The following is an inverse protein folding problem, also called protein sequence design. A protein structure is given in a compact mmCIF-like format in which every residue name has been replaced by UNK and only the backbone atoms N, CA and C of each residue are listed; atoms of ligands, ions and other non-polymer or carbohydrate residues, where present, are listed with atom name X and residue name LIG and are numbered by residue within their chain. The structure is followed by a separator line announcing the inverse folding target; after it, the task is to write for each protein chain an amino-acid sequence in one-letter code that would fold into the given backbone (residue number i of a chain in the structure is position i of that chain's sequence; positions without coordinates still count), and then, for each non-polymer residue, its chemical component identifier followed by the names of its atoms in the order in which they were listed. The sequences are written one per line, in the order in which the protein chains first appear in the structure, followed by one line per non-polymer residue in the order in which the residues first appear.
data_IF_006564776192
#
_entry.id   IF_006564776192
#
_cell.length_a   1.000
_cell.length_b   1.000
_cell.length_c   1.000
_cell.angle_alpha   90.00
_cell.angle_beta   90.00
_cell.angle_gamma   90.00
#
_symmetry.space_group_name_H-M   'P 1'
#
loop_
_entity.id
_entity.type
_entity.pdbx_description
1 polymer ?
#
# COMPACT_ATOMS: atom_id res chain seq x y z
N UNK A 1 -25.11 -25.36 15.12
CA UNK A 1 -23.82 -25.16 14.68
C UNK A 1 -23.66 -26.17 12.87
N UNK A 2 -23.44 -25.31 12.00
CA UNK A 2 -23.20 -26.09 10.72
C UNK A 2 -21.68 -26.20 10.93
N UNK A 3 -21.23 -27.60 10.65
CA UNK A 3 -20.14 -28.41 11.01
C UNK A 3 -19.43 -27.99 9.98
N UNK A 4 -18.00 -27.33 9.67
CA UNK A 4 -17.31 -27.43 8.36
C UNK A 4 -16.97 -28.53 7.88
N UNK A 5 -16.78 -29.27 6.68
CA UNK A 5 -16.30 -30.84 6.34
C UNK A 5 -14.75 -30.06 5.85
N UNK A 6 -13.87 -29.79 6.16
CA UNK A 6 -12.77 -29.44 5.68
C UNK A 6 -12.10 -30.45 5.14
N UNK A 7 -12.95 -31.83 4.58
CA UNK A 7 -12.40 -32.55 3.55
C UNK A 7 -12.92 -32.02 2.29
N UNK A 8 -13.81 -31.39 2.18
CA UNK A 8 -14.51 -30.42 1.21
C UNK A 8 -13.54 -29.22 0.53
N UNK A 9 -13.34 -28.63 2.00
CA UNK A 9 -12.31 -27.37 1.64
C UNK A 9 -11.18 -27.68 0.67
N UNK A 10 -10.36 -26.52 0.05
CA UNK A 10 -9.24 -25.99 -0.29
C UNK A 10 -8.29 -26.63 0.10
N UNK A 11 -7.26 -27.90 -0.46
CA UNK A 11 -5.90 -28.47 -0.10
C UNK A 11 -4.48 -27.64 -0.78
N UNK A 12 -4.23 -26.84 -0.65
CA UNK A 12 -2.87 -26.00 -1.19
C UNK A 12 -1.54 -26.21 -0.61
N UNK A 13 -0.40 -26.08 -0.80
CA UNK A 13 0.61 -25.82 -0.67
C UNK A 13 1.32 -24.63 -0.39
N UNK A 14 0.51 -24.08 0.34
CA UNK A 14 1.03 -22.34 0.30
C UNK A 14 2.05 -21.94 1.35
N UNK A 15 2.99 -20.61 0.74
CA UNK A 15 3.66 -20.43 1.49
C UNK A 15 3.59 -18.69 1.60
N UNK A 16 3.31 -17.97 2.59
CA UNK A 16 3.09 -16.50 2.52
C UNK A 16 4.42 -16.03 2.75
N UNK A 17 4.97 -15.17 2.15
CA UNK A 17 6.37 -14.78 2.49
C UNK A 17 6.71 -13.24 2.68
N UNK A 18 7.17 -12.88 4.12
CA UNK A 18 6.98 -10.77 3.99
C UNK A 18 8.50 -10.59 4.17
N UNK A 19 9.48 -9.74 3.65
CA UNK A 19 10.17 -9.12 3.97
C UNK A 19 10.48 -8.15 5.02
N UNK A 20 11.14 -9.15 5.81
CA UNK A 20 11.35 -8.33 7.15
C UNK A 20 12.03 -6.92 7.38
N UNK A 21 10.67 -5.56 7.70
CA UNK A 21 10.87 -3.95 7.51
C UNK A 21 11.42 -4.00 6.01
N UNK A 22 11.17 -4.21 5.25
CA UNK A 22 11.77 -4.43 3.74
C UNK A 22 12.45 -2.75 3.10
N UNK A 23 11.87 -1.86 3.33
CA UNK A 23 12.93 -0.86 2.66
C UNK A 23 13.82 -0.02 4.08
N UNK A 24 13.41 -0.27 5.33
CA UNK A 24 14.90 -0.39 6.48
C UNK A 24 15.99 -1.40 5.66
N UNK A 25 15.85 -2.59 5.19
CA UNK A 25 16.38 -3.10 5.34
C UNK A 25 16.94 -3.39 3.46
N UNK A 26 16.65 -2.83 2.96
CA UNK A 26 17.04 -2.31 1.66
C UNK A 26 18.28 -1.10 2.06
N UNK A 27 17.72 -0.31 2.81
CA UNK A 27 18.77 1.13 2.76
C UNK A 27 19.61 0.14 3.49
N UNK A 28 19.67 -0.81 4.74
CA UNK A 28 21.16 -0.93 5.38
C UNK A 28 21.85 -1.79 4.11
N UNK A 29 21.06 -2.70 3.52
CA UNK A 29 21.93 -3.77 2.60
C UNK A 29 22.93 -2.47 1.76
N UNK A 30 21.97 -1.47 1.31
CA UNK A 30 23.02 -0.81 0.45
C UNK A 30 23.73 -0.22 0.71
N UNK A 31 23.97 0.20 2.32
CA UNK A 31 25.23 0.88 2.63
C UNK A 31 26.43 -0.18 3.50
N UNK A 32 26.13 -1.33 3.35
CA UNK A 32 26.93 -2.30 4.09
C UNK A 32 26.41 -2.93 5.22
N UNK A 33 25.37 -2.32 5.79
CA UNK A 33 24.54 -2.20 7.41
C UNK A 33 23.76 -3.70 7.40
N UNK A 34 23.97 -3.95 9.20
CA UNK A 34 23.02 -5.36 9.42
C UNK A 34 21.82 -4.65 9.92
N UNK A 35 20.81 -5.61 9.03
CA UNK A 35 19.16 -4.88 9.09
C UNK A 35 18.43 -5.27 10.24
N UNK A 36 19.26 -6.59 11.15
CA UNK A 36 18.38 -6.69 12.19
C UNK A 36 19.71 -6.02 13.45
N UNK A 37 20.57 -5.56 13.79
CA UNK A 37 21.37 -4.90 14.47
C UNK A 37 21.29 -3.16 14.31
N UNK A 38 21.32 -2.68 13.28
CA UNK A 38 21.19 -1.15 13.11
C UNK A 38 20.34 -0.69 13.18
N UNK A 39 20.02 0.51 13.78
CA UNK A 39 18.88 1.03 14.13
C UNK A 39 18.71 2.43 13.20
N UNK A 40 17.75 2.17 12.62
CA UNK A 40 17.02 2.66 11.10
C UNK A 40 16.18 3.33 10.42
N UNK A 41 15.63 4.48 9.87
CA UNK A 41 14.07 4.64 9.90
C UNK A 41 14.27 5.09 8.63
N UNK A 42 13.49 4.97 7.62
CA UNK A 42 13.05 5.55 6.35
C UNK A 42 12.28 6.59 6.60
N UNK A 43 12.07 7.88 6.56
CA UNK A 43 11.11 8.84 6.76
C UNK A 43 10.91 9.98 5.18
N UNK A 44 10.01 9.82 5.14
CA UNK A 44 9.60 10.87 3.79
C UNK A 44 9.71 12.81 4.67
N UNK A 45 10.53 13.02 4.01
CA UNK A 45 10.93 14.52 4.82
C UNK A 45 11.28 14.49 6.23
N UNK A 46 12.77 13.82 5.89
CA UNK A 46 13.17 13.84 7.73
C UNK A 46 13.72 15.49 7.78
N UNK A 47 13.47 16.59 6.79
CA UNK A 47 13.81 17.39 7.14
C UNK A 47 12.59 18.39 8.10
N UNK A 48 11.97 17.70 8.20
CA UNK A 48 10.39 18.52 8.74
C UNK A 48 9.80 17.64 9.77
N UNK A 49 9.20 18.00 11.44
CA UNK A 49 8.92 17.44 12.37
C UNK A 49 7.94 16.51 11.84
N UNK A 50 7.36 16.75 11.04
CA UNK A 50 5.79 15.98 9.45
C UNK A 50 6.22 15.12 9.19
N UNK A 51 7.41 14.69 8.62
CA UNK A 51 7.66 13.39 8.50
C UNK A 51 6.93 12.38 8.55
N UNK A 52 6.78 11.56 7.14
CA UNK A 52 6.19 9.97 7.86
C UNK A 52 7.14 8.59 7.57
N UNK A 53 7.15 8.07 9.13
CA UNK A 53 8.21 7.22 9.23
C UNK A 53 7.25 5.81 7.81
N UNK A 54 7.98 5.59 6.73
CA UNK A 54 7.71 4.55 5.91
C UNK A 54 7.93 3.05 6.55
N UNK A 55 9.29 3.11 7.03
CA UNK A 55 9.76 2.25 7.90
C UNK A 55 10.63 2.14 8.56
N UNK A 56 10.87 1.03 9.55
CA UNK A 56 12.49 1.32 10.18
C UNK A 56 12.65 -0.27 11.06
N UNK A 57 13.77 -0.31 10.79
CA UNK A 57 14.33 -1.63 11.71
C UNK A 57 14.19 -2.32 12.61
N UNK A 58 14.43 -3.78 13.05
CA UNK A 58 14.09 -4.39 14.30
C UNK A 58 14.48 -3.45 15.42
N UNK A 59 15.60 -2.90 15.30
CA UNK A 59 15.85 -2.51 16.41
C UNK A 59 15.67 -0.97 16.64
N UNK A 60 14.99 -0.38 15.63
CA UNK A 60 14.63 0.80 15.77
C UNK A 60 12.98 0.68 16.43
N UNK A 61 11.88 -0.14 15.77
CA UNK A 61 10.85 -0.73 16.58
C UNK A 61 10.95 -0.74 17.93
N UNK A 62 12.59 -1.87 18.26
CA UNK A 62 12.35 -2.61 20.13
C UNK A 62 12.77 -1.07 20.89
N UNK A 63 13.15 -0.41 20.00
CA UNK A 63 14.12 0.88 21.03
C UNK A 63 13.02 2.06 21.52
N UNK A 64 12.40 2.31 20.19
CA UNK A 64 11.29 3.62 20.06
C UNK A 64 10.29 3.02 20.41
N UNK A 65 9.49 1.94 20.28
CA UNK A 65 8.10 1.19 20.63
C UNK A 65 7.18 1.57 19.37
N UNK A 66 7.77 1.71 18.15
CA UNK A 66 7.03 2.06 16.94
C UNK A 66 6.74 1.25 16.06
N UNK A 67 5.79 1.25 15.29
CA UNK A 67 5.35 0.27 14.94
C UNK A 67 5.56 1.09 13.50
N UNK A 68 5.19 0.60 12.11
CA UNK A 68 5.21 0.90 11.06
C UNK A 68 4.12 2.03 11.09
N UNK A 69 4.31 3.36 10.03
CA UNK A 69 3.62 4.08 9.59
C UNK A 69 3.03 5.41 11.39
N UNK A 70 4.28 5.96 11.62
CA UNK A 70 3.90 6.95 12.50
C UNK A 70 4.63 8.29 12.39
N UNK A 71 4.09 9.14 12.60
CA UNK A 71 4.84 10.78 12.08
C UNK A 71 6.12 11.02 13.18
N UNK A 72 6.89 11.69 12.29
CA UNK A 72 8.24 11.93 13.49
C UNK A 72 8.21 12.93 14.17
N UNK A 73 7.11 13.95 14.78
CA UNK A 73 7.01 14.15 16.03
C UNK A 73 6.20 13.66 17.05
N UNK A 74 5.66 12.00 16.60
CA UNK A 74 5.37 11.44 17.69
C UNK A 74 6.94 10.23 18.03
N UNK A 75 8.32 11.07 17.71
CA UNK A 75 9.40 10.34 17.96
C UNK A 75 9.84 10.59 19.49
N UNK A 76 10.25 9.76 20.87
CA UNK A 76 10.46 10.33 21.64
C UNK A 76 11.91 11.43 21.68
N UNK A 77 12.51 11.54 20.66
CA UNK A 77 13.44 12.49 20.32
C UNK A 77 13.45 13.77 19.03
N UNK A 78 13.99 14.82 18.89
CA UNK A 78 14.12 15.25 18.23
C UNK A 78 14.35 15.15 16.84
N UNK A 79 14.17 15.35 15.51
CA UNK A 79 15.12 14.43 14.48
C UNK A 79 16.54 15.21 14.22
N UNK A 80 16.44 16.75 14.12
CA UNK A 80 17.68 17.45 14.14
C UNK A 80 18.56 17.43 15.10
N UNK A 81 18.11 17.85 16.52
CA UNK A 81 18.97 17.91 17.52
C UNK A 81 19.28 16.82 18.33
N UNK A 82 18.59 15.64 17.64
CA UNK A 82 18.93 14.29 18.56
C UNK A 82 18.60 14.59 19.96
N UNK A 83 17.78 15.18 20.39
CA UNK A 83 17.54 15.92 22.05
C UNK A 83 15.89 15.16 22.34
N UNK A 84 15.81 14.66 23.65
CA UNK A 84 14.50 14.27 24.13
C UNK A 84 13.46 15.13 23.82
N UNK A 85 12.65 14.47 23.04
CA UNK A 85 10.90 14.98 23.04
C UNK A 85 9.89 14.85 23.78
N UNK A 86 10.45 15.84 25.16
CA UNK A 86 8.99 15.88 25.89
C UNK A 86 7.58 15.75 25.80
N UNK A 87 7.36 16.10 24.78
CA UNK A 87 5.75 16.13 24.28
C UNK A 87 5.30 14.80 23.77
N UNK A 88 6.08 13.90 23.12
CA UNK A 88 6.22 12.74 22.46
C UNK A 88 6.16 12.21 23.96
N UNK A 89 6.89 11.87 24.21
CA UNK A 89 6.96 11.03 25.95
C UNK A 89 6.18 11.33 26.27
N UNK A 90 5.77 12.14 26.94
CA UNK A 90 4.51 12.31 27.66
C UNK A 90 3.43 11.58 27.01
N UNK A 91 2.91 11.73 25.59
CA UNK A 91 1.97 11.45 24.74
C UNK A 91 2.17 9.49 24.62
N UNK A 92 3.36 8.82 24.82
CA UNK A 92 3.45 8.07 24.95
C UNK A 92 3.51 7.01 26.25
N UNK A 93 3.15 7.87 27.00
CA UNK A 93 3.43 7.30 28.88
C UNK A 93 5.01 7.02 29.11
N UNK A 94 5.84 7.76 28.24
CA UNK A 94 7.21 6.72 28.38
C UNK A 94 7.68 7.78 30.11
N UNK A 95 8.34 6.81 30.63
CA UNK A 95 8.79 7.58 32.18
C UNK A 95 9.91 8.67 31.80
N UNK A 96 9.53 10.13 32.53
CA UNK A 96 10.91 10.90 32.19
C UNK A 96 11.52 11.43 33.65
N UNK A 97 12.75 9.87 33.44
CA UNK A 97 13.90 9.79 33.98
C UNK A 97 15.07 10.32 33.66
N UNK A 98 16.21 10.61 34.36
CA UNK A 98 17.37 10.78 33.69
C UNK A 98 17.73 9.71 32.70
N UNK A 99 18.10 8.77 33.21
CA UNK A 99 18.29 7.10 32.61
C UNK A 99 17.29 7.41 30.97
N UNK A 100 16.02 7.50 31.15
CA UNK A 100 15.11 7.21 30.03
C UNK A 100 15.56 7.90 29.32
N UNK A 101 16.07 9.15 29.44
CA UNK A 101 16.17 10.75 28.77
C UNK A 101 17.86 10.46 28.14
N UNK A 102 18.37 10.14 28.91
CA UNK A 102 20.09 9.81 28.08
C UNK A 102 19.77 8.34 27.20
N UNK A 103 19.15 7.39 27.45
CA UNK A 103 18.91 6.25 27.05
C UNK A 103 18.54 6.37 25.53
N UNK A 104 17.18 7.26 25.57
CA UNK A 104 16.41 7.81 24.08
C UNK A 104 17.49 8.46 23.51
N UNK A 105 18.10 9.70 23.91
CA UNK A 105 19.39 10.23 23.43
C UNK A 105 20.38 9.76 22.57
N UNK A 106 21.21 8.79 23.56
CA UNK A 106 21.84 8.23 23.27
C UNK A 106 21.89 6.71 21.70
N UNK A 107 20.72 6.34 21.76
CA UNK A 107 20.22 5.81 20.27
C UNK A 107 19.84 6.65 19.66
N UNK A 108 19.30 7.39 19.45
CA UNK A 108 18.56 8.98 18.37
C UNK A 108 20.28 9.06 17.98
N UNK A 109 21.32 9.35 18.43
CA UNK A 109 22.28 9.49 17.90
C UNK A 109 23.04 8.79 16.74
N UNK A 110 22.79 7.52 17.24
CA UNK A 110 23.13 6.37 16.46
C UNK A 110 22.13 5.68 15.55
N UNK A 111 21.04 6.82 15.63
CA UNK A 111 19.68 6.21 14.74
C UNK A 111 20.11 6.76 13.27
N UNK A 112 20.24 6.02 11.69
CA UNK A 112 20.81 6.31 10.56
C UNK A 112 18.62 6.68 10.34
N UNK A 113 18.65 7.77 9.77
CA UNK A 113 17.64 8.62 9.29
C UNK A 113 17.89 9.01 7.66
N UNK A 114 16.97 7.96 6.78
CA UNK A 114 17.52 7.65 5.55
C UNK A 114 15.91 8.83 4.62
N UNK A 115 16.19 9.13 3.61
CA UNK A 115 14.69 9.65 2.75
C UNK A 115 14.54 8.10 1.91
N UNK A 116 13.15 8.09 1.29
CA UNK A 116 12.65 6.65 0.83
C UNK A 116 13.25 6.65 -0.93
N UNK A 117 13.74 5.34 -1.24
CA UNK A 117 14.25 5.59 -2.58
C UNK A 117 13.39 4.41 -3.03
N UNK A 118 12.52 4.98 -3.93
CA UNK A 118 11.22 3.84 -3.90
C UNK A 118 11.41 2.98 -5.51
N UNK A 119 11.91 3.66 -6.11
CA UNK A 119 12.74 3.03 -7.53
C UNK A 119 13.57 1.88 -6.94
N UNK A 120 14.40 2.50 -5.83
CA UNK A 120 15.14 1.21 -5.28
C UNK A 120 14.86 0.11 -5.08
N UNK A 121 13.67 -0.11 -4.16
CA UNK A 121 12.90 -0.80 -3.45
C UNK A 121 12.11 -1.55 -4.48
N UNK A 122 11.26 -1.11 -5.65
CA UNK A 122 11.21 -1.93 -6.96
C UNK A 122 11.85 -2.59 -7.55
N UNK A 123 12.80 -2.08 -7.58
CA UNK A 123 13.89 -3.17 -8.01
C UNK A 123 14.16 -4.29 -7.31
N UNK A 124 14.56 -3.99 -5.96
CA UNK A 124 14.83 -4.87 -4.78
C UNK A 124 13.80 -6.09 -4.82
N UNK A 125 12.78 -6.27 -4.99
CA UNK A 125 10.81 -6.79 -5.41
C UNK A 125 11.29 -7.01 -6.12
N UNK A 126 11.91 -6.75 -7.62
CA UNK A 126 12.02 -7.31 -9.23
C UNK A 126 13.22 -8.63 -8.87
N UNK A 127 14.57 -8.53 -7.93
CA UNK A 127 15.16 -9.52 -7.67
C UNK A 127 14.38 -10.88 -7.00
N UNK A 128 13.90 -9.82 -5.85
CA UNK A 128 13.21 -11.05 -4.73
C UNK A 128 11.96 -11.88 -6.12
N UNK A 129 11.41 -11.18 -6.67
CA UNK A 129 10.67 -12.21 -7.51
C UNK A 129 10.92 -13.12 -8.32
N UNK A 130 12.20 -13.02 -8.91
CA UNK A 130 13.14 -13.74 -10.02
C UNK A 130 13.94 -14.92 -8.92
N UNK A 131 13.94 -14.76 -7.45
CA UNK A 131 14.20 -15.92 -6.37
C UNK A 131 12.94 -17.14 -6.78
N UNK A 132 11.78 -16.30 -6.74
CA UNK A 132 10.34 -17.17 -6.21
C UNK A 132 10.37 -18.26 -7.17
N UNK A 133 10.61 -17.30 -8.53
CA UNK A 133 10.77 -18.01 -9.73
C UNK A 133 11.65 -19.10 -10.19
N UNK A 134 12.98 -19.74 -9.27
CA UNK A 134 13.27 -20.50 -9.13
C UNK A 134 12.30 -21.73 -8.55
N UNK A 135 11.87 -21.44 -7.59
CA UNK A 135 11.08 -22.20 -6.85
C UNK A 135 9.22 -22.81 -6.94
N UNK A 136 8.92 -22.04 -8.18
CA UNK A 136 7.42 -22.27 -8.30
C UNK A 136 7.91 -21.39 -10.03
N UNK A 137 6.29 -22.12 -10.19
CA UNK A 137 5.92 -21.52 -11.50
C UNK A 137 5.32 -20.01 -11.93
N UNK A 138 5.76 -19.12 -12.97
CA UNK A 138 5.00 -17.48 -12.79
C UNK A 138 3.75 -17.91 -12.31
N UNK A 139 2.74 -18.14 -12.62
CA UNK A 139 1.27 -18.57 -12.33
C UNK A 139 1.52 -18.70 -11.18
N UNK A 140 2.19 -19.58 -10.26
CA UNK A 140 2.19 -19.90 -8.83
C UNK A 140 2.41 -19.15 -7.79
N UNK A 141 3.05 -18.03 -8.39
CA UNK A 141 3.09 -16.70 -7.63
C UNK A 141 2.17 -15.43 -8.24
N UNK A 142 1.47 -15.00 -6.78
CA UNK A 142 1.00 -13.96 -6.51
C UNK A 142 1.39 -12.68 -5.58
N UNK A 143 2.41 -11.57 -6.35
CA UNK A 143 2.94 -10.39 -5.61
C UNK A 143 1.66 -9.63 -5.09
N UNK A 144 1.22 -10.23 -3.33
CA UNK A 144 0.72 -9.09 -3.13
C UNK A 144 0.96 -7.62 -2.12
N UNK A 145 1.88 -7.80 -2.24
CA UNK A 145 2.16 -6.22 -1.85
C UNK A 145 3.96 -6.36 -2.79
N UNK A 146 4.61 -4.94 -2.01
CA UNK A 146 5.68 -4.58 -2.79
C UNK A 146 7.16 -5.29 -2.32
N UNK A 147 6.62 -5.69 -0.57
CA UNK A 147 7.36 -7.05 0.35
C UNK A 147 6.79 -8.20 0.39
N UNK A 148 5.72 -8.34 0.18
CA UNK A 148 4.93 -9.66 0.35
C UNK A 148 4.82 -10.07 -0.67
N UNK A 149 4.44 -11.56 -0.93
CA UNK A 149 4.08 -12.75 -1.89
C UNK A 149 3.34 -14.03 -1.44
N UNK A 150 2.28 -14.92 -2.50
CA UNK A 150 2.02 -15.95 -1.83
C UNK A 150 2.76 -16.75 -3.12
N UNK A 151 2.68 -17.68 -2.87
CA UNK A 151 3.50 -19.13 -3.35
C UNK A 151 2.69 -20.47 -3.49
N UNK A 152 2.14 -20.93 -4.46
CA UNK A 152 1.51 -22.04 -4.41
C UNK A 152 2.87 -23.16 -4.94
N UNK A 153 3.21 -23.89 -3.90
CA UNK A 153 4.37 -24.68 -4.13
C UNK A 153 3.63 -26.14 -4.06
N UNK A 154 2.40 -26.68 -4.41
CA UNK A 154 1.96 -28.02 -4.57
C UNK A 154 2.47 -28.46 -5.38
N UNK A 155 2.66 -27.83 -6.63
CA UNK A 155 3.10 -28.84 -8.01
C UNK A 155 4.67 -28.42 -7.90
N UNK A 156 5.30 -28.10 -6.90
CA UNK A 156 6.76 -27.85 -7.09
C UNK A 156 7.38 -28.82 -5.50
N UNK A 157 6.25 -28.87 -4.74
CA UNK A 157 7.29 -29.29 -3.55
C UNK A 157 7.90 -30.82 -3.51
N UNK A 158 7.28 -31.55 -4.04
CA UNK A 158 7.93 -32.88 -4.06
C UNK A 158 9.37 -33.04 -4.85
N UNK A 159 9.50 -31.81 -6.04
CA UNK A 159 10.60 -32.15 -6.81
C UNK A 159 11.44 -31.33 -6.09
N UNK A 160 11.26 -30.49 -5.59
CA UNK A 160 12.15 -30.14 -4.70
C UNK A 160 12.46 -30.40 -2.89
N UNK A 161 11.81 -31.24 -2.64
CA UNK A 161 11.89 -32.54 -1.33
C UNK A 161 11.51 -33.90 -1.90
N UNK A 162 12.15 -34.55 -2.52
CA UNK A 162 11.86 -35.98 -2.66
C UNK A 162 12.01 -36.65 -1.28
N UNK A 163 11.95 -36.53 -0.13
CA UNK A 163 12.08 -37.39 0.87
C UNK A 163 10.99 -37.75 1.15
N UNK A 164 10.57 -38.89 1.04
CA UNK A 164 9.41 -39.92 1.36
C UNK A 164 8.96 -39.81 2.67
N UNK A 165 9.78 -39.94 3.68
CA UNK A 165 9.85 -39.82 4.74
C UNK A 165 8.95 -38.75 5.59
N UNK A 166 9.24 -38.00 5.14
CA UNK A 166 8.23 -36.23 5.55
C UNK A 166 7.64 -35.88 5.24
N UNK A 167 6.36 -35.74 6.02
CA UNK A 167 4.65 -35.04 5.88
C UNK A 167 5.18 -33.25 4.85
N UNK A 168 3.91 -33.45 4.21
CA UNK A 168 3.71 -32.44 3.53
C UNK A 168 4.34 -31.38 4.70
N UNK A 169 3.73 -31.04 5.46
CA UNK A 169 4.15 -29.54 6.75
C UNK A 169 5.47 -29.77 6.44
N UNK A 170 5.86 -31.07 6.85
CA UNK A 170 7.69 -30.74 7.07
C UNK A 170 8.35 -30.27 5.91
N UNK A 171 7.77 -30.97 4.50
CA UNK A 171 8.26 -30.98 3.49
C UNK A 171 8.46 -28.86 3.14
N UNK A 172 7.47 -28.85 3.25
CA UNK A 172 6.92 -27.38 2.85
C UNK A 172 7.70 -26.60 3.82
N UNK A 173 7.91 -26.61 5.36
CA UNK A 173 8.95 -26.00 6.39
C UNK A 173 10.21 -26.08 5.27
N UNK A 174 10.74 -27.32 5.32
CA UNK A 174 12.34 -27.78 4.22
C UNK A 174 12.82 -26.59 2.98
N UNK A 175 11.32 -26.68 2.37
CA UNK A 175 11.26 -25.65 1.00
C UNK A 175 11.50 -24.39 1.48
N UNK A 176 10.92 -23.93 2.23
CA UNK A 176 10.51 -22.24 2.43
C UNK A 176 11.54 -22.24 3.18
N UNK A 177 12.56 -22.65 4.11
CA UNK A 177 13.85 -22.51 4.94
C UNK A 177 14.71 -21.94 3.45
N UNK A 178 14.62 -23.35 2.35
CA UNK A 178 15.83 -22.92 1.38
C UNK A 178 15.04 -21.95 0.50
N UNK A 179 14.20 -21.30 0.58
CA UNK A 179 13.41 -20.18 -0.10
C UNK A 179 14.30 -18.88 0.87
N UNK A 180 14.02 -19.00 2.14
CA UNK A 180 14.42 -18.15 2.73
C UNK A 180 16.30 -17.75 2.86
N UNK A 181 16.80 -18.71 3.04
CA UNK A 181 18.31 -18.09 2.67
C UNK A 181 18.72 -18.17 1.14
N UNK A 182 17.89 -18.65 0.24
CA UNK A 182 18.09 -17.98 -1.06
C UNK A 182 18.37 -16.67 -1.17
N UNK A 183 17.06 -15.95 -0.47
CA UNK A 183 16.76 -14.34 -0.80
C UNK A 183 17.98 -13.82 0.36
N UNK A 184 17.90 -14.28 1.37
CA UNK A 184 18.97 -13.83 2.30
C UNK A 184 20.18 -13.71 1.79
N UNK A 185 20.91 -14.93 0.92
CA UNK A 185 22.16 -15.19 -0.19
C UNK A 185 22.18 -14.02 -1.31
N UNK A 186 21.35 -14.08 -1.41
CA UNK A 186 21.52 -12.99 -2.56
C UNK A 186 20.74 -11.40 -2.71
N UNK A 187 20.27 -11.01 -1.54
CA UNK A 187 19.71 -9.67 -1.46
C UNK A 187 20.06 -9.10 0.24
N UNK A 188 20.92 -10.27 1.14
CA UNK A 188 20.62 -9.69 2.50
C UNK A 188 20.16 -9.69 3.43
N UNK A 189 18.69 -9.19 2.60
CA UNK A 189 17.27 -9.24 3.23
C UNK A 189 16.93 -10.71 4.01
N UNK A 190 16.03 -10.50 5.03
CA UNK A 190 15.74 -11.51 5.84
C UNK A 190 13.86 -11.44 5.74
N UNK A 191 13.43 -12.39 5.17
CA UNK A 191 12.14 -12.99 5.17
C UNK A 191 11.70 -13.82 6.33
N UNK A 192 9.82 -13.50 6.81
CA UNK A 192 9.23 -14.19 7.60
C UNK A 192 8.33 -15.55 6.49
N UNK A 193 8.26 -16.31 6.98
CA UNK A 193 7.38 -17.45 5.97
C UNK A 193 5.80 -17.95 6.65
N UNK A 194 5.20 -17.51 6.60
CA UNK A 194 3.43 -18.32 7.25
C UNK A 194 3.58 -19.47 5.87
N UNK A 195 2.90 -20.35 6.29
CA UNK A 195 2.79 -21.89 5.50
C UNK A 195 1.25 -22.14 6.07
N UNK A 196 1.10 -22.99 4.64
CA UNK A 196 -0.37 -23.83 5.05
C UNK A 196 -0.40 -24.91 3.96
N UNK A 197 -1.03 -26.18 4.47
CA UNK A 197 -1.29 -27.28 3.47
C UNK A 197 -2.49 -27.26 3.15
N UNK A 198 -3.16 -26.27 3.97
CA UNK A 198 -5.08 -25.61 2.96
C UNK A 198 -5.27 -24.85 2.49
N UNK A 199 -5.04 -23.18 3.02
CA UNK A 199 -5.06 -22.21 1.92
C UNK A 199 -4.68 -21.19 2.05
N UNK A 200 -4.85 -19.89 1.56
CA UNK A 200 -3.51 -18.96 1.50
C UNK A 200 -4.21 -17.93 2.84
N UNK A 201 -5.13 -17.71 3.25
CA UNK A 201 -5.39 -17.68 4.40
C UNK A 201 -4.81 -17.82 5.96
N UNK A 202 -4.63 -18.89 5.95
CA UNK A 202 -4.14 -19.80 6.87
C UNK A 202 -2.71 -19.98 6.85
N UNK A 203 -2.14 -19.42 5.95
CA UNK A 203 -0.57 -19.27 5.48
C UNK A 203 -0.31 -17.77 6.19
N UNK A 204 -0.93 -16.75 6.21
CA UNK A 204 -1.33 -15.48 6.24
C UNK A 204 -1.15 -15.20 7.69
N UNK A 205 -2.07 -15.91 7.95
CA UNK A 205 -2.58 -15.97 9.84
C UNK A 205 -1.69 -16.79 10.16
N UNK A 206 -0.09 -17.52 10.19
CA UNK A 206 0.47 -18.51 10.47
C UNK A 206 1.78 -17.19 10.49
N UNK A 207 1.98 -16.48 9.38
CA UNK A 207 2.99 -15.20 9.23
C UNK A 207 2.45 -14.49 10.45
N UNK A 208 1.03 -13.61 10.61
CA UNK A 208 1.27 -12.49 11.49
C UNK A 208 1.25 -12.90 12.52
N UNK A 209 0.71 -14.11 12.96
CA UNK A 209 0.30 -14.48 14.57
C UNK A 209 1.47 -15.39 15.17
N UNK A 210 2.14 -15.81 14.16
CA UNK A 210 3.38 -17.13 14.89
C UNK A 210 4.61 -16.84 14.56
N UNK A 211 5.09 -16.66 13.11
CA UNK A 211 6.40 -16.80 12.53
C UNK A 211 7.13 -15.33 13.01
N UNK A 212 6.34 -14.72 12.92
CA UNK A 212 7.19 -13.13 13.13
C UNK A 212 7.86 -13.42 14.96
N UNK A 213 7.51 -14.29 15.20
CA UNK A 213 7.80 -14.18 16.75
C UNK A 213 8.57 -15.53 16.91
N UNK A 214 8.55 -16.49 15.93
CA UNK A 214 9.69 -17.66 15.95
C UNK A 214 11.12 -17.48 15.68
N UNK A 215 12.06 -18.32 16.32
CA UNK A 215 13.69 -17.96 15.55
C UNK A 215 13.95 -17.94 14.44
N UNK A 216 13.16 -19.07 13.76
CA UNK A 216 13.05 -19.76 12.29
C UNK A 216 12.23 -18.72 11.56
N UNK A 217 11.87 -17.63 11.95
CA UNK A 217 10.51 -16.74 11.24
C UNK A 217 9.86 -17.42 10.15
N UNK A 218 9.47 -18.77 10.96
CA UNK A 218 8.53 -19.41 9.78
C UNK A 218 7.41 -19.92 10.93
N UNK A 219 6.41 -20.63 10.03
CA UNK A 219 5.20 -20.96 10.97
C UNK A 219 4.64 -21.73 10.34
N UNK A 220 3.50 -23.04 10.57
CA UNK A 220 2.88 -23.73 9.73
C UNK A 220 1.69 -23.67 10.17
N UNK A 221 -0.18 -23.17 9.84
CA UNK A 221 -1.36 -23.40 10.24
C UNK A 221 -1.66 -24.32 9.03
N UNK A 222 -2.79 -25.21 9.17
CA UNK A 222 -3.25 -25.97 8.51
C UNK A 222 -5.10 -25.73 9.19
N UNK A 223 -6.31 -27.02 9.01
CA UNK A 223 -7.43 -26.89 9.70
C UNK A 223 -7.73 -27.63 11.10
N UNK A 224 -6.31 -28.50 11.32
CA UNK A 224 -6.50 -28.64 12.40
C UNK A 224 -5.34 -28.16 13.17
N UNK A 225 -5.31 -26.68 13.22
CA UNK A 225 -4.71 -25.61 13.72
C UNK A 225 -6.13 -24.75 14.22
N UNK A 226 -7.10 -24.51 13.75
CA UNK A 226 -8.12 -23.58 13.82
C UNK A 226 -8.36 -23.42 14.92
N UNK A 227 -8.83 -24.52 16.17
CA UNK A 227 -9.88 -24.36 17.19
C UNK A 227 -8.21 -23.97 18.14
N UNK A 228 -7.30 -24.21 17.99
CA UNK A 228 -6.26 -24.28 18.75
C UNK A 228 -5.45 -22.87 18.79
N UNK A 229 -5.29 -22.06 17.71
CA UNK A 229 -4.75 -21.63 16.89
C UNK A 229 -5.23 -20.11 16.47
N UNK A 230 -6.13 -20.00 15.19
CA UNK A 230 -6.93 -18.94 14.75
C UNK A 230 -7.50 -18.73 15.74
N UNK A 231 -8.56 -19.60 16.67
CA UNK A 231 -9.53 -18.62 17.53
C UNK A 231 -8.95 -18.27 18.87
N UNK A 232 -7.15 -18.70 19.31
CA UNK A 232 -6.76 -18.16 19.69
C UNK A 232 -6.04 -16.65 20.10
N UNK A 233 -6.66 -16.17 18.56
CA UNK A 233 -5.90 -15.32 18.43
C UNK A 233 -6.17 -13.61 19.33
N UNK A 234 -5.44 -13.16 19.76
CA UNK A 234 -5.92 -12.09 20.81
C UNK A 234 -6.72 -11.17 20.79
N UNK A 235 -6.95 -10.92 19.58
CA UNK A 235 -7.34 -9.02 19.22
C UNK A 235 -8.37 -10.06 17.92
N UNK A 236 -9.36 -9.14 17.69
CA UNK A 236 -10.17 -9.11 16.58
C UNK A 236 -9.50 -8.36 15.33
N UNK A 237 -8.58 -7.31 15.67
CA UNK A 237 -7.57 -6.42 15.05
C UNK A 237 -6.03 -7.50 14.53
N UNK A 238 -5.98 -8.41 15.38
CA UNK A 238 -4.98 -9.08 15.03
C UNK A 238 -5.49 -10.30 13.78
N UNK A 239 -6.52 -10.23 13.10
CA UNK A 239 -6.95 -11.18 12.68
C UNK A 239 -7.15 -10.46 11.04
N UNK A 240 -6.44 -11.26 9.72
CA UNK A 240 -6.82 -10.22 8.81
C UNK A 240 -8.04 -10.33 8.31
N UNK A 241 -8.17 -8.98 7.68
CA UNK A 241 -9.46 -8.66 7.27
C UNK A 241 -10.13 -7.91 8.14
N UNK A 242 -10.06 -7.56 9.45
CA UNK A 242 -10.65 -6.87 10.77
C UNK A 242 -9.36 -5.72 10.60
N UNK A 243 -10.48 -4.36 10.56
CA UNK A 243 -9.73 -3.72 11.00
C UNK A 243 -10.56 -2.73 11.97
N UNK A 244 -10.37 -1.71 12.81
CA UNK A 244 -11.01 -1.28 13.94
C UNK A 244 -12.41 -0.82 13.78
N UNK A 245 -12.64 -0.30 12.56
CA UNK A 245 -13.95 -0.17 12.36
C UNK A 245 -14.85 -1.33 11.87
N UNK A 246 -14.48 -2.54 11.66
CA UNK A 246 -15.26 -3.81 11.45
C UNK A 246 -15.65 -4.27 12.90
N UNK A 247 -14.45 -4.35 13.72
CA UNK A 247 -14.25 -4.82 15.18
C UNK A 247 -15.16 -3.92 16.20
N UNK A 248 -15.55 -2.77 15.78
CA UNK A 248 -16.41 -2.01 16.59
C UNK A 248 -17.66 -2.31 16.48
N UNK A 249 -18.48 -2.59 14.97
CA UNK A 249 -19.45 -3.42 14.56
C UNK A 249 -19.71 -4.60 15.41
N UNK A 250 -18.84 -5.61 14.83
CA UNK A 250 -18.65 -6.88 15.28
C UNK A 250 -19.03 -6.93 16.87
N UNK A 251 -18.80 -5.67 18.04
CA UNK A 251 -18.55 -5.81 19.30
C UNK A 251 -20.08 -5.36 19.37
N UNK A 252 -20.86 -4.40 18.93
CA UNK A 252 -21.78 -4.64 18.62
C UNK A 252 -22.92 -5.41 18.65
N UNK A 253 -22.63 -6.51 18.03
CA UNK A 253 -23.42 -7.95 17.60
C UNK A 253 -22.74 -8.87 18.97
N UNK A 254 -22.23 -8.24 20.17
CA UNK A 254 -22.05 -9.04 20.94
C UNK A 254 -20.49 -10.01 20.96
N UNK A 255 -20.01 -9.59 19.50
CA UNK A 255 -19.11 -10.62 18.76
C UNK A 255 -17.31 -9.86 19.54
N UNK A 256 -16.77 -10.59 20.39
CA UNK A 256 -15.19 -10.12 21.08
C UNK A 256 -14.17 -10.65 20.68
N UNK A 257 -14.49 -12.21 20.22
CA UNK A 257 -13.08 -12.71 19.69
C UNK A 257 -13.75 -13.74 18.28
N UNK A 258 -12.50 -14.22 17.97
CA UNK A 258 -12.50 -14.98 16.51
C UNK A 258 -13.00 -16.24 16.81
N UNK A 259 -13.30 -17.10 17.71
CA UNK A 259 -14.16 -17.71 18.13
C UNK A 259 -15.67 -17.68 18.42
N UNK A 260 -15.99 -16.46 18.91
CA UNK A 260 -17.36 -16.01 18.98
C UNK A 260 -18.03 -15.49 17.21
N UNK A 261 -16.81 -15.27 16.63
CA UNK A 261 -17.11 -14.96 14.97
C UNK A 261 -16.98 -15.94 14.29
N UNK A 262 -16.61 -17.12 14.39
CA UNK A 262 -17.11 -18.33 13.84
C UNK A 262 -17.96 -19.37 14.41
N UNK A 263 -18.46 -19.06 15.65
CA UNK A 263 -19.90 -19.54 16.36
C UNK A 263 -21.09 -19.28 16.14
N UNK A 264 -20.99 -17.86 15.19
CA UNK A 264 -21.94 -16.38 15.13
C UNK A 264 -22.84 -17.36 14.41
N UNK A 265 -23.62 -16.69 14.09
CA UNK A 265 -25.24 -16.70 12.53
C UNK A 265 -24.48 -15.76 11.51
N UNK A 266 -23.93 -16.89 10.41
CA UNK A 266 -23.69 -16.12 9.17
C UNK A 266 -24.95 -14.98 8.67
N UNK A 267 -26.50 -15.82 9.03
CA UNK A 267 -27.07 -14.88 8.45
C UNK A 267 -27.19 -13.46 8.87
N UNK A 268 -26.96 -13.04 10.22
CA UNK A 268 -27.02 -11.86 11.23
C UNK A 268 -25.73 -11.04 11.00
N UNK A 269 -24.54 -11.85 10.45
CA UNK A 269 -23.13 -11.06 10.25
C UNK A 269 -23.11 -10.40 7.99
N UNK A 270 -24.27 -11.32 7.22
CA UNK A 270 -25.22 -10.90 6.38
C UNK A 270 -25.95 -9.90 5.80
N UNK A 271 -26.56 -9.35 7.00
CA UNK A 271 -27.49 -8.57 7.53
C UNK A 271 -26.67 -6.91 7.70
N UNK A 272 -25.44 -7.23 8.66
CA UNK A 272 -24.76 -6.04 9.33
C UNK A 272 -23.43 -5.99 8.12
N UNK A 273 -23.32 -6.86 7.49
CA UNK A 273 -21.80 -6.27 6.54
C UNK A 273 -22.06 -6.43 5.21
N UNK A 274 -23.08 -7.59 4.30
CA UNK A 274 -23.40 -8.08 3.81
C UNK A 274 -22.53 -9.17 3.00
N UNK A 275 -22.21 -9.45 2.23
CA UNK A 275 -21.30 -10.67 1.42
C UNK A 275 -19.71 -10.85 2.18
N UNK A 276 -19.49 -9.69 2.83
CA UNK A 276 -17.73 -9.34 4.05
C UNK A 276 -18.34 -10.62 5.14
N UNK A 277 -19.38 -10.07 5.85
CA UNK A 277 -19.90 -10.80 6.73
C UNK A 277 -19.55 -12.53 6.80
N UNK A 278 -20.35 -12.75 5.92
CA UNK A 278 -20.40 -14.30 5.30
C UNK A 278 -18.75 -14.70 5.37
N UNK A 279 -18.13 -13.80 4.71
CA UNK A 279 -16.45 -14.05 4.33
C UNK A 279 -16.33 -14.30 5.51
N UNK A 280 -15.75 -13.05 6.70
CA UNK A 280 -15.41 -13.29 7.82
C UNK A 280 -15.74 -14.28 8.66
N UNK A 281 -16.89 -15.25 8.56
CA UNK A 281 -17.47 -16.29 8.83
C UNK A 281 -17.26 -17.25 8.94
N UNK A 282 -16.74 -17.58 7.02
CA UNK A 282 -15.60 -18.60 6.94
C UNK A 282 -14.26 -18.59 7.34
N UNK A 283 -13.70 -17.35 7.06
CA UNK A 283 -12.63 -17.15 8.08
C UNK A 283 -12.24 -17.46 8.39
N UNK A 284 -13.34 -16.98 9.53
CA UNK A 284 -12.47 -17.21 10.98
C UNK A 284 -13.11 -18.74 11.63
N UNK A 285 -13.74 -19.53 10.65
CA UNK A 285 -13.41 -20.97 10.48
C UNK A 285 -11.86 -21.75 9.80
N UNK A 286 -11.22 -20.79 9.39
CA UNK A 286 -9.72 -21.30 8.40
C UNK A 286 -10.19 -21.47 6.90
N UNK A 287 -11.38 -21.13 6.72
CA UNK A 287 -12.14 -21.15 5.46
C UNK A 287 -11.87 -20.36 3.92
N UNK A 288 -11.31 -20.44 3.76
CA UNK A 288 -10.92 -19.39 2.23
C UNK A 288 -10.83 -20.05 0.73
N UNK A 289 -11.70 -19.52 0.08
CA UNK A 289 -11.41 -20.40 -1.39
C UNK A 289 -10.82 -19.26 -2.30
N UNK A 290 -9.91 -18.19 -1.68
CA UNK A 290 -8.80 -17.47 -2.79
C UNK A 290 -7.83 -18.47 -4.18
N UNK A 291 -8.29 -18.21 -4.97
CA UNK A 291 -7.07 -18.85 -6.15
C UNK A 291 -6.38 -17.97 -6.46
N UNK A 292 -4.94 -17.65 -5.79
CA UNK A 292 -3.58 -17.26 -6.11
C UNK A 292 -3.36 -17.52 -7.68
N UNK A 293 -3.81 -18.06 -8.41
CA UNK A 293 -3.43 -18.55 -10.15
C UNK A 293 -4.56 -17.56 -10.82
N UNK A 294 -5.83 -16.97 -10.16
CA UNK A 294 -6.47 -16.39 -10.97
C UNK A 294 -7.20 -14.78 -9.91
N UNK A 295 -5.52 -14.15 -10.23
CA UNK A 295 -5.73 -12.85 -9.24
C UNK A 295 -6.64 -12.00 -9.64
N UNK A 296 -7.41 -11.86 -8.28
CA UNK A 296 -8.71 -10.37 -8.86
C UNK A 296 -8.11 -9.22 -9.41
N UNK A 297 -9.04 -9.32 -10.79
CA UNK A 297 -8.87 -7.76 -11.62
C UNK A 297 -9.82 -7.13 -11.10
N UNK A 298 -9.24 -6.21 -10.14
CA UNK A 298 -10.01 -4.90 -9.90
C UNK A 298 -10.71 -4.54 -11.39
N UNK A 299 -11.97 -4.00 -11.38
CA UNK A 299 -12.69 -3.84 -12.56
C UNK A 299 -12.72 -2.30 -12.41
N UNK A 300 -11.75 -1.42 -12.48
CA UNK A 300 -11.88 -0.34 -12.15
C UNK A 300 -13.14 0.51 -12.39
N UNK A 301 -14.20 1.18 -11.79
CA UNK A 301 -14.81 2.03 -11.99
C UNK A 301 -14.28 3.46 -11.95
N UNK A 302 -13.22 3.62 -12.01
CA UNK A 302 -12.15 4.89 -12.55
C UNK A 302 -11.05 4.92 -12.09
N UNK A 303 -9.98 6.09 -12.33
CA UNK A 303 -9.02 6.66 -12.59
C UNK A 303 -9.02 7.37 -11.56
N UNK A 304 -7.99 8.17 -10.37
CA UNK A 304 -8.16 9.28 -10.11
C UNK A 304 -7.12 8.84 -9.19
N UNK A 305 -6.57 10.53 -9.12
CA UNK A 305 -4.92 10.65 -8.32
C UNK A 305 -5.83 11.86 -7.08
N UNK A 306 -4.89 11.59 -6.05
CA UNK A 306 -4.80 12.94 -4.79
C UNK A 306 -3.31 13.20 -4.20
N UNK A 307 -3.28 14.43 -3.55
CA UNK A 307 -2.12 15.16 -3.19
C UNK A 307 -2.78 15.74 -2.22
N UNK A 308 -2.14 15.72 -1.02
CA UNK A 308 -1.45 16.65 0.32
C UNK A 308 -0.57 17.88 0.04
N UNK A 309 -1.32 19.12 -0.19
CA UNK A 309 -0.28 20.54 -1.01
C UNK A 309 0.65 20.30 0.46
N UNK A 310 1.71 21.26 -0.20
CA UNK A 310 3.07 21.69 0.87
C UNK A 310 2.55 22.66 2.18
N UNK A 311 2.05 23.69 1.49
CA UNK A 311 1.11 24.48 2.30
C UNK A 311 0.05 24.68 2.20
N UNK A 312 -0.91 25.32 3.00
CA UNK A 312 -2.35 25.99 2.43
C UNK A 312 -2.19 27.11 1.49
N UNK A 313 -3.15 26.45 0.26
CA UNK A 313 -3.35 27.26 -0.88
C UNK A 313 -4.47 28.36 -0.60
N UNK A 314 -4.04 29.50 -0.26
CA UNK A 314 -5.61 30.83 -0.40
C UNK A 314 -6.01 31.05 -1.40
N UNK A 315 -5.07 31.62 -2.75
CA UNK A 315 -5.79 31.90 -4.05
C UNK A 315 -6.31 30.74 -4.61
N UNK A 316 -7.71 31.07 -5.35
CA UNK A 316 -7.76 29.79 -6.12
C UNK A 316 -7.75 29.70 -7.43
N UNK A 317 -6.66 30.71 -7.52
CA UNK A 317 -5.76 30.56 -9.22
C UNK A 317 -4.62 29.43 -8.44
N UNK A 318 -3.90 29.75 -7.44
CA UNK A 318 -2.73 28.54 -7.30
C UNK A 318 -3.49 26.77 -7.23
N UNK A 319 -4.93 26.78 -6.65
CA UNK A 319 -5.78 25.55 -6.95
C UNK A 319 -5.73 25.48 -7.89
N UNK A 320 -6.51 26.26 -9.15
CA UNK A 320 -6.35 25.63 -10.58
C UNK A 320 -5.57 25.51 -11.02
N UNK A 321 -4.08 25.94 -10.62
CA UNK A 321 -2.70 25.21 -11.60
C UNK A 321 -2.87 23.76 -11.34
N UNK A 322 -2.74 23.79 -9.97
CA UNK A 322 -2.62 21.94 -9.63
C UNK A 322 -3.71 21.09 -10.04
N UNK A 323 -5.61 21.94 -9.70
CA UNK A 323 -6.37 21.28 -10.58
C UNK A 323 -5.95 20.53 -12.13
N UNK A 324 -5.57 21.65 -12.82
CA UNK A 324 -5.12 21.04 -14.28
C UNK A 324 -3.93 20.61 -14.20
N UNK A 325 -3.01 20.65 -13.66
CA UNK A 325 -2.14 19.56 -13.65
C UNK A 325 -2.71 18.05 -13.38
N UNK A 326 -3.24 18.11 -12.02
CA UNK A 326 -3.81 16.96 -11.79
C UNK A 326 -4.68 15.76 -12.93
N UNK A 327 -5.74 17.06 -13.61
CA UNK A 327 -6.66 16.49 -14.62
C UNK A 327 -5.83 15.89 -15.70
N UNK A 328 -4.36 16.77 -16.12
CA UNK A 328 -3.42 16.21 -17.42
C UNK A 328 -3.33 14.78 -16.92
N UNK A 329 -2.57 14.61 -15.56
CA UNK A 329 -2.10 13.41 -15.49
C UNK A 329 -3.02 12.27 -15.32
N UNK A 330 -4.51 12.08 -14.97
CA UNK A 330 -5.36 11.47 -14.84
C UNK A 330 -5.86 11.13 -16.49
N UNK A 331 -5.59 12.22 -17.28
CA UNK A 331 -6.19 12.22 -18.70
C UNK A 331 -5.00 11.09 -19.21
N UNK A 332 -3.61 11.57 -19.24
CA UNK A 332 -2.89 10.40 -19.82
C UNK A 332 -3.03 8.73 -19.47
N UNK A 333 -3.42 8.80 -18.43
CA UNK A 333 -3.91 7.43 -17.81
C UNK A 333 -4.80 6.82 -18.11
N UNK A 334 -5.91 7.94 -18.83
CA UNK A 334 -7.17 6.74 -19.29
C UNK A 334 -6.57 6.60 -20.79
N UNK A 335 -6.17 7.15 -21.27
CA UNK A 335 -5.45 7.09 -22.80
C UNK A 335 -4.47 5.88 -22.90
N UNK A 336 -3.73 5.70 -21.94
CA UNK A 336 -2.60 4.43 -22.00
C UNK A 336 -3.33 3.04 -21.03
N UNK A 337 -4.79 3.41 -20.68
CA UNK A 337 -5.31 2.32 -20.68
C UNK A 337 -6.82 1.93 -21.63
N UNK A 338 -7.11 2.88 -22.95
CA UNK A 338 -7.94 2.54 -24.05
C UNK A 338 -8.58 3.25 -23.62
N UNK A 339 -9.24 4.19 -22.19
CA UNK A 339 -10.39 4.19 -21.81
C UNK A 339 -10.68 5.66 -22.22
N UNK A 340 -12.26 6.11 -22.02
CA UNK A 340 -13.19 7.60 -22.00
C UNK A 340 -13.51 7.53 -20.89
N UNK A 341 -13.69 8.66 -19.86
CA UNK A 341 -14.56 9.16 -18.65
C UNK A 341 -15.98 9.64 -19.81
N UNK A 342 -17.24 9.92 -18.56
CA UNK A 342 -18.11 9.97 -18.83
C UNK A 342 -18.67 10.94 -17.23
N UNK A 343 -17.82 10.64 -16.64
CA UNK A 343 -17.99 11.20 -14.96
C UNK A 343 -16.55 11.57 -14.80
N UNK A 344 -16.72 13.21 -14.43
CA UNK A 344 -15.78 13.52 -13.60
C UNK A 344 -16.07 13.83 -11.96
N UNK A 345 -14.82 13.97 -10.81
CA UNK A 345 -15.16 14.44 -9.88
C UNK A 345 -14.00 14.69 -9.16
N UNK A 346 -14.13 15.79 -8.50
CA UNK A 346 -13.63 16.76 -7.45
C UNK A 346 -13.31 16.43 -5.88
N UNK A 347 -12.17 16.25 -5.34
CA UNK A 347 -12.19 16.16 -3.69
C UNK A 347 -11.26 17.72 -3.73
N UNK A 348 -11.67 18.60 -2.53
CA UNK A 348 -10.92 19.97 -2.36
C UNK A 348 -11.09 19.40 -0.77
N UNK A 349 -10.01 19.15 -0.07
CA UNK A 349 -9.41 18.66 1.41
C UNK A 349 -9.31 20.78 2.09
N UNK A 350 -10.23 21.04 2.93
CA UNK A 350 -9.59 22.47 3.12
C UNK A 350 -8.28 22.53 4.44
N UNK A 351 -7.85 23.32 5.00
CA UNK A 351 -6.99 23.78 5.97
C UNK A 351 -7.62 22.92 7.26
N UNK A 352 -6.99 22.58 8.20
CA UNK A 352 -7.78 22.28 9.48
C UNK A 352 -8.04 23.36 10.34
N UNK A 353 -7.49 24.49 10.10
CA UNK A 353 -8.51 25.82 10.43
C UNK A 353 -9.92 26.54 10.14
N UNK A 354 -9.79 25.25 8.65
CA UNK A 354 -11.65 25.92 8.14
C UNK A 354 -12.81 25.21 9.07
N UNK A 355 -13.89 26.32 8.92
CA UNK A 355 -15.12 25.18 9.28
C UNK A 355 -15.41 24.24 8.76
N UNK A 356 -14.92 24.55 7.33
CA UNK A 356 -15.95 23.30 6.26
C UNK A 356 -14.36 22.12 5.91
N UNK A 357 -14.10 20.83 6.44
CA UNK A 357 -13.51 19.87 5.89
C UNK A 357 -13.17 19.48 4.37
N UNK A 358 -14.06 19.41 3.94
CA UNK A 358 -13.74 19.64 2.66
C UNK A 358 -15.38 19.23 1.46
N UNK A 359 -14.68 19.37 0.24
CA UNK A 359 -15.88 19.47 -0.88
C UNK A 359 -15.67 18.46 -1.69
N UNK A 360 -16.91 18.24 -1.97
CA UNK A 360 -16.56 16.38 -2.67
C UNK A 360 -17.81 16.90 -3.72
N UNK A 361 -17.75 16.84 -5.31
CA UNK A 361 -18.48 17.43 -6.54
C UNK A 361 -18.11 16.76 -7.28
N UNK A 362 -19.38 15.98 -8.52
CA UNK A 362 -19.10 15.82 -9.51
C UNK A 362 -19.98 15.87 -10.26
N UNK A 363 -19.67 15.83 -12.03
CA UNK A 363 -20.50 16.07 -13.32
C UNK A 363 -20.15 15.29 -14.31
N UNK A 364 -21.28 14.99 -14.97
CA UNK A 364 -21.45 14.51 -16.34
C UNK A 364 -20.65 15.16 -17.21
N UNK A 365 -20.25 14.38 -18.25
CA UNK A 365 -19.00 14.74 -19.14
C UNK A 365 -19.62 14.04 -20.45
N UNK A 366 -19.13 14.38 -21.64
CA UNK A 366 -19.32 13.68 -23.05
C UNK A 366 -17.83 12.80 -22.78
N UNK A 367 -18.11 11.03 -22.96
CA UNK A 367 -17.24 10.73 -22.97
C UNK A 367 -15.94 11.00 -24.37
N UNK A 368 -14.80 11.26 -23.11
CA UNK A 368 -13.73 12.16 -22.96
C UNK A 368 -12.50 11.29 -22.71
N UNK A 369 -11.39 12.04 -23.30
CA UNK A 369 -10.11 11.53 -22.48
C UNK A 369 -9.08 12.68 -22.98
N UNK A 370 -9.80 13.65 -23.61
CA UNK A 370 -8.83 14.59 -24.72
C UNK A 370 -8.40 15.25 -22.92
N UNK A 371 -7.22 16.02 -22.55
CA UNK A 371 -6.99 16.69 -21.71
C UNK A 371 -7.34 17.90 -21.51
N UNK A 372 -7.44 18.85 -22.84
CA UNK A 372 -8.12 19.90 -22.75
C UNK A 372 -9.23 20.05 -22.55
N UNK A 373 -10.28 19.04 -23.06
CA UNK A 373 -11.65 18.86 -22.72
C UNK A 373 -12.33 18.62 -20.88
N UNK A 374 -11.34 17.77 -20.64
CA UNK A 374 -11.50 17.20 -19.42
C UNK A 374 -10.73 18.46 -17.92
N UNK A 375 -9.72 19.07 -18.63
CA UNK A 375 -9.19 20.11 -17.22
C UNK A 375 -10.29 21.39 -17.41
N UNK A 376 -11.07 21.45 -18.78
CA UNK A 376 -11.71 22.53 -18.67
C UNK A 376 -13.19 22.61 -17.82
N UNK A 377 -13.49 20.92 -17.96
CA UNK A 377 -14.73 20.67 -17.35
C UNK A 377 -14.73 20.66 -15.75
N UNK A 378 -13.12 20.27 -15.75
CA UNK A 378 -12.72 20.22 -14.29
C UNK A 378 -12.62 21.35 -13.40
N UNK A 379 -11.97 22.69 -14.12
CA UNK A 379 -11.92 23.70 -13.91
C UNK A 379 -13.25 24.49 -13.45
N UNK A 380 -14.42 24.46 -14.64
CA UNK A 380 -15.70 24.73 -14.44
C UNK A 380 -16.28 24.46 -13.17
N UNK A 381 -15.98 22.87 -12.99
CA UNK A 381 -17.18 22.31 -11.78
C UNK A 381 -16.18 23.04 -10.11
N UNK A 382 -14.83 23.54 -10.73
CA UNK A 382 -14.15 24.01 -9.29
C UNK A 382 -14.54 25.23 -8.84
N UNK A 383 -14.65 25.93 -10.18
CA UNK A 383 -15.19 27.50 -10.47
C UNK A 383 -16.74 27.17 -9.64
N UNK A 384 -17.69 26.64 -9.76
CA UNK A 384 -19.33 26.26 -9.46
C UNK A 384 -19.44 26.24 -8.06
N UNK A 385 -18.52 25.51 -7.75
CA UNK A 385 -18.66 24.82 -6.69
C UNK A 385 -17.43 25.81 -5.29
N UNK A 386 -16.74 26.13 -5.78
CA UNK A 386 -15.88 26.58 -4.67
C UNK A 386 -16.02 27.64 -4.31
N UNK A 387 -16.21 28.41 -3.09
CA UNK A 387 -16.41 29.59 -3.09
C UNK A 387 -15.22 30.84 -2.13
N UNK A 388 -14.94 29.70 -0.99
CA UNK A 388 -13.29 30.25 -0.41
C UNK A 388 -12.95 29.08 0.37
N UNK A 389 -12.17 29.41 0.82
CA UNK A 389 -11.31 28.50 2.25
C UNK A 389 -9.60 28.32 1.71
N UNK A 390 -9.24 27.74 2.74
CA UNK A 390 -7.51 27.72 2.52
C UNK A 390 -7.87 26.15 2.71
N UNK A 391 -7.00 25.68 1.07
CA UNK A 391 -6.44 24.60 0.50
C UNK A 391 -5.91 23.77 0.81
N UNK A 392 -5.79 22.13 1.54
CA UNK A 392 -4.23 21.47 1.84
C UNK A 392 -4.91 20.22 1.23
N UNK A 393 -5.59 19.69 0.27
CA UNK A 393 -5.72 18.36 -0.24
C UNK A 393 -6.98 18.70 -1.88
N UNK A 394 -5.92 18.25 -2.93
CA UNK A 394 -6.64 18.13 -3.87
C UNK A 394 -6.69 16.53 -4.50
N UNK A 395 -7.98 16.20 -4.89
CA UNK A 395 -8.26 14.96 -5.84
C UNK A 395 -9.04 15.15 -7.29
N UNK A 396 -8.08 14.33 -7.99
CA UNK A 396 -9.21 14.74 -9.40
C UNK A 396 -9.61 13.19 -9.65
N UNK A 397 -10.88 13.10 -10.03
CA UNK A 397 -11.33 11.43 -10.52
C UNK A 397 -11.70 11.24 -11.67
N UNK A 398 -11.72 10.41 -12.66
CA UNK A 398 -12.64 10.23 -13.65
C UNK A 398 -13.19 8.87 -13.24
N UNK A 399 -14.42 8.47 -13.84
CA UNK A 399 -15.12 7.35 -13.56
C UNK A 399 -16.33 7.08 -14.54
N UNK A 400 -16.87 6.28 -14.58
CA UNK A 400 -17.90 5.93 -16.05
C UNK A 400 -17.15 5.81 -16.91
N UNK A 401 -15.88 4.69 -16.99
CA UNK A 401 -15.02 4.29 -17.91
C UNK A 401 -15.82 3.26 -19.21
N UNK A 402 -15.35 4.16 -20.05
CA UNK A 402 -15.93 3.61 -21.42
C UNK A 402 -14.97 3.23 -22.40
N UNK A 403 -14.75 1.94 -23.57
CA UNK A 403 -13.68 2.10 -24.43
C UNK A 403 -13.75 3.15 -25.18
N UNK A 404 -12.08 3.72 -25.65
CA UNK A 404 -12.08 4.21 -26.82
C UNK A 404 -12.38 4.39 -28.11
N UNK A 405 -12.22 3.25 -28.58
CA UNK A 405 -12.52 2.36 -29.97
C UNK A 405 -13.53 3.45 -30.25
N UNK A 406 -14.29 4.31 -29.88
CA UNK A 406 -15.77 4.79 -30.50
C UNK A 406 -15.53 5.95 -30.14
N UNK A 407 -15.62 7.04 -30.86
CA UNK A 407 -16.05 8.62 -30.47
C UNK A 407 -17.51 8.41 -31.20
N UNK A 408 -18.02 9.55 -30.36
CA UNK A 408 -19.94 9.88 -30.25
C UNK A 408 -18.92 11.42 -31.25
N UNK A 409 -19.26 11.58 -31.99
CA UNK A 409 -19.00 13.10 -32.93
C UNK A 409 -20.65 13.81 -32.97
N UNK A 410 -20.72 14.86 -32.32
CA UNK A 410 -21.70 15.51 -32.47
C UNK A 410 -22.18 16.36 -33.87
N UNK A 411 -23.59 17.07 -34.09
CA UNK A 411 -22.89 17.90 -35.76
C UNK A 411 -22.81 18.96 -35.66
N UNK A 412 -22.12 19.28 -34.12
CA UNK A 412 -21.64 20.77 -33.91
C UNK A 412 -20.07 20.70 -34.23
N UNK A 413 -19.78 19.66 -33.71
CA UNK A 413 -18.24 18.84 -33.63
C UNK A 413 -17.49 19.35 -35.43
N UNK A 414 -16.21 19.76 -34.95
CA UNK A 414 -15.24 19.85 -36.22
C UNK A 414 -14.64 18.75 -36.19
N UNK A 415 -15.13 17.78 -37.34
CA UNK A 415 -14.33 16.30 -37.16
C UNK A 415 -12.46 16.42 -37.30
N UNK A 416 -12.26 17.82 -38.33
CA UNK A 416 -10.93 17.97 -38.70
C UNK A 416 -9.89 18.46 -37.45
N UNK A 417 -10.55 19.36 -36.60
CA UNK A 417 -10.42 19.45 -35.82
C UNK A 417 -9.55 18.78 -34.04
N UNK A 418 -10.90 17.79 -34.59
CA UNK A 418 -10.88 16.52 -33.29
C UNK A 418 -9.57 15.61 -34.14
N UNK A 419 -9.38 15.30 -35.03
CA UNK A 419 -8.65 14.66 -35.36
C UNK A 419 -7.06 15.32 -35.03
N UNK A 420 -6.93 16.41 -35.73
CA UNK A 420 -6.10 17.63 -35.34
C UNK A 420 -5.44 17.41 -33.67
N UNK A 421 -6.43 17.54 -32.76
CA UNK A 421 -6.40 17.51 -31.64
C UNK A 421 -5.73 16.23 -31.15
N UNK A 422 -6.22 15.12 -31.15
CA UNK A 422 -6.08 13.76 -30.82
C UNK A 422 -4.42 13.59 -31.31
N UNK A 423 -4.18 13.41 -32.91
CA UNK A 423 -2.79 13.82 -32.88
C UNK A 423 -1.86 14.29 -32.65
N UNK A 424 -2.13 15.10 -32.19
CA UNK A 424 -1.13 16.22 -31.64
C UNK A 424 -1.31 15.47 -29.91
N UNK A 425 -2.15 15.24 -28.88
CA UNK A 425 -2.31 14.72 -28.06
C UNK A 425 -1.33 13.28 -28.04
N UNK A 426 -1.59 12.78 -28.74
CA UNK A 426 -0.59 11.06 -29.31
C UNK A 426 0.67 11.51 -29.41
N UNK A 427 1.27 12.50 -30.03
CA UNK A 427 2.42 13.10 -30.07
C UNK A 427 3.62 13.37 -28.96
N UNK A 428 2.18 14.43 -27.99
CA UNK A 428 2.72 14.75 -26.90
C UNK A 428 3.22 13.44 -25.86
N UNK A 429 2.16 13.05 -25.85
CA UNK A 429 2.30 11.66 -24.87
C UNK A 429 2.96 10.74 -25.35
N UNK A 430 3.47 10.66 -26.56
CA UNK A 430 4.93 9.66 -27.30
C UNK A 430 6.28 10.42 -26.90
N UNK A 431 6.07 11.62 -27.06
CA UNK A 431 7.66 12.09 -26.49
C UNK A 431 7.84 12.20 -24.90
N UNK A 432 6.85 11.72 -24.48
CA UNK A 432 7.06 12.04 -22.87
C UNK A 432 7.15 10.50 -22.20
N UNK A 433 6.57 9.46 -23.20
CA UNK A 433 7.37 8.00 -23.05
C UNK A 433 8.55 7.45 -23.11
N UNK A 434 9.02 8.41 -24.35
CA UNK A 434 10.44 8.47 -24.74
C UNK A 434 11.40 8.88 -23.88
N UNK A 435 10.84 10.37 -23.67
CA UNK A 435 11.93 11.71 -22.96
C UNK A 435 11.99 11.22 -21.53
N UNK A 436 10.61 10.98 -21.19
CA UNK A 436 10.20 11.17 -19.92
C UNK A 436 9.26 12.32 -19.59
N UNK A 437 7.98 12.58 -18.55
CA UNK A 437 6.91 13.37 -18.60
C UNK A 437 7.77 14.83 -18.75
N UNK A 438 8.36 14.81 -18.21
CA UNK A 438 9.22 16.69 -17.94
C UNK A 438 10.03 16.99 -19.42
N UNK A 439 10.10 16.35 -20.52
CA UNK A 439 10.61 16.75 -21.78
C UNK A 439 9.36 17.81 -22.36
N UNK A 440 8.20 17.19 -22.29
CA UNK A 440 7.03 18.91 -22.58
C UNK A 440 6.21 19.18 -21.93
N UNK A 441 6.43 20.24 -21.67
CA UNK A 441 5.67 21.13 -19.98
C UNK A 441 4.52 22.15 -20.19
N UNK A 442 3.64 22.68 -19.87
CA UNK A 442 3.23 23.77 -20.18
C UNK A 442 3.67 24.78 -19.53
N UNK A 443 3.74 26.08 -19.50
CA UNK A 443 4.86 27.35 -18.91
C UNK A 443 4.29 27.44 -17.59
N UNK A 444 2.95 27.13 -16.90
CA UNK A 444 2.45 26.93 -15.92
C UNK A 444 3.13 26.16 -14.97
N UNK A 445 3.38 25.19 -15.25
CA UNK A 445 4.86 24.48 -14.25
C UNK A 445 5.59 24.99 -14.02
N UNK A 446 6.19 26.24 -14.25
CA UNK A 446 7.08 26.92 -13.51
C UNK A 446 6.00 27.91 -12.57
N UNK A 447 5.26 27.56 -12.07
CA UNK A 447 4.95 28.82 -11.25
C UNK A 447 5.03 27.97 -9.66
N UNK A 448 5.21 28.98 -8.62
CA UNK A 448 5.27 28.88 -7.49
C UNK A 448 4.18 27.98 -6.59
N UNK A 449 3.33 27.87 -6.94
CA UNK A 449 1.88 27.08 -7.08
C UNK A 449 2.04 25.10 -7.20
N UNK A 450 3.01 25.43 -8.75
CA UNK A 450 2.69 24.68 -9.60
C UNK A 450 3.52 23.31 -8.65
N UNK A 451 3.04 22.31 -9.00
CA UNK A 451 3.52 20.90 -8.30
C UNK A 451 3.75 20.00 -9.10
N UNK A 452 3.82 20.48 -10.38
CA UNK A 452 4.34 19.43 -11.74
C UNK A 452 5.93 18.33 -11.53
N UNK A 453 6.54 19.71 -11.43
CA UNK A 453 8.38 19.20 -11.55
C UNK A 453 8.60 18.22 -9.80
N UNK A 454 7.74 19.08 -8.64
CA UNK A 454 8.12 18.17 -7.54
C UNK A 454 7.63 16.39 -7.89
N UNK A 455 6.29 16.50 -8.29
CA UNK A 455 5.50 15.25 -8.28
C UNK A 455 5.97 14.16 -9.65
N UNK A 456 7.13 14.65 -10.14
CA UNK A 456 7.36 13.52 -11.32
C UNK A 456 8.84 13.11 -10.68
N UNK A 457 9.56 13.33 -9.09
CA UNK A 457 10.00 12.95 -8.43
C UNK A 457 9.68 11.70 -7.64
N UNK A 458 7.86 11.87 -7.44
CA UNK A 458 7.70 11.12 -6.86
C UNK A 458 6.87 9.18 -7.22
N UNK A 459 7.34 8.31 -6.53
CA UNK A 459 6.95 7.17 -6.78
C UNK A 459 5.45 7.03 -5.30
N UNK A 460 4.06 6.53 -5.97
CA UNK A 460 3.19 6.53 -4.82
C UNK A 460 3.39 7.67 -3.41
N UNK A 461 3.45 9.00 -4.03
CA UNK A 461 3.66 10.21 -3.06
C UNK A 461 4.98 10.33 -2.68
N UNK A 462 5.68 9.27 -2.88
CA UNK A 462 6.99 9.31 -1.59
C UNK A 462 8.32 9.59 -2.95
N UNK A 463 9.45 10.43 -2.26
CA UNK A 463 10.37 10.03 -3.58
C UNK A 463 10.92 8.92 -3.95
N UNK A 464 11.15 9.13 -5.40
CA UNK A 464 11.44 7.74 -5.92
C UNK A 464 12.55 7.28 -5.92
N UNK A 465 13.87 8.02 -5.14
CA UNK A 465 15.19 8.48 -5.29
C UNK A 465 15.36 9.08 -6.44
N UNK A 466 17.10 8.73 -6.51
CA UNK A 466 18.25 9.59 -6.95
C UNK A 466 19.20 10.07 -6.31
N UNK A 467 20.10 10.94 -7.46
CA UNK A 467 21.40 11.31 -6.68
C UNK A 467 20.92 12.47 -5.46
N UNK A 468 19.77 13.53 -5.42
CA UNK A 468 19.58 13.82 -4.39
C UNK A 468 18.67 12.92 -3.38
N UNK A 469 18.55 11.76 -2.88
CA UNK A 469 18.29 10.88 -1.73
C UNK A 469 19.24 10.24 -1.10
N UNK A 470 20.76 10.35 -1.91
CA UNK A 470 22.34 9.83 -1.33
C UNK A 470 23.13 11.42 -0.32
N UNK A 471 22.24 12.37 -0.32
CA UNK A 471 22.69 13.24 0.39
C UNK A 471 22.01 12.69 2.20
#
# INVERSE_FOLDING_TARGET
MTVIDYAREPHSDIAFIDMKSFYASVECVDRGLNPLTTCLCVMSRADNANGLILASSPIFKKIFGKANVSRSYDLPFHIQTRKFNLAAAKRQGLPITRNVIRYVENWAQKTVIVPPRMDRYIEKNMEIQKIFQKFAAPTDILPYSIDEAFIDLTSSLNYFISHHQLTKKEKLDVLSSKIQQEIWRKTGIISTVGMSNANPLLAKLALDNEAKKTKTMRANWSYEDVETKVWEIPSLTDFWGIGSRTEKRLHKLGIHSIKELAESNPDDLQKEFGIIGVQLWFHANGVDESNIHQPYKVQSKGIGNSQILPRDYIHQEDVEVVLSEMAEQVAIRLRRRHKKTKLISIYIGFSKYEMKSSLHCQAAVDPSNQTAVLTKAVLQLFRKKYHSGAVRQIGVRYSDLVSDKYSIISLFDDPILMEKEEKLQQAIDGIRDEFGFLSIQKGTSLLESSRNIARSKLIGGHSAGGLEGLQ
#
